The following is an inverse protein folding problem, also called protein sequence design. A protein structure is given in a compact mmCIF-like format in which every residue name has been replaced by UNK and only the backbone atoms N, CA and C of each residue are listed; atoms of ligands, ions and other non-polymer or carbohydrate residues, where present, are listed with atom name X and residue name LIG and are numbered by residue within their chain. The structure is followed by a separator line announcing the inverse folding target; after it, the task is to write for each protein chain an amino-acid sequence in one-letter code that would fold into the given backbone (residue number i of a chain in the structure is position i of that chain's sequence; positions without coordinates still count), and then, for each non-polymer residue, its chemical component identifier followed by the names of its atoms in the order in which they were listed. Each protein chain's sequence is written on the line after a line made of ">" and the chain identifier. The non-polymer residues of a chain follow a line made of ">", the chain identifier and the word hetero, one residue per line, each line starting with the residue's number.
data_IF_843112704333
#
_entry.id   IF_843112704333
#
_cell.length_a   1.000
_cell.length_b   1.000
_cell.length_c   1.000
_cell.angle_alpha   90.00
_cell.angle_beta   90.00
_cell.angle_gamma   90.00
#
_symmetry.space_group_name_H-M   'P 1'
#
loop_
_entity.id
_entity.type
_entity.pdbx_description
1 polymer ?
#
# COMPACT_ATOMS: atom_id res chain seq x y z
N UNK A 1 -20.35 -22.20 41.49
CA UNK A 1 -19.77 -23.42 40.73
C UNK A 1 -18.99 -22.58 39.30
N UNK A 2 -18.29 -22.20 39.03
CA UNK A 2 -18.02 -21.38 37.79
C UNK A 2 -17.41 -22.41 36.95
N UNK A 3 -17.77 -22.25 35.71
CA UNK A 3 -17.32 -22.92 34.30
C UNK A 3 -17.10 -21.86 33.75
N UNK A 4 -15.82 -21.31 33.48
CA UNK A 4 -15.33 -20.82 32.27
C UNK A 4 -15.05 -21.50 30.62
N UNK A 5 -15.78 -21.12 30.05
CA UNK A 5 -15.35 -21.61 28.68
C UNK A 5 -13.80 -20.88 27.88
N UNK A 6 -12.64 -21.88 27.96
CA UNK A 6 -11.59 -21.07 27.24
C UNK A 6 -11.92 -21.72 25.88
N UNK A 7 -11.77 -20.60 24.91
CA UNK A 7 -12.05 -20.64 23.37
C UNK A 7 -10.50 -21.09 22.84
N UNK A 8 -9.95 -21.85 21.99
CA UNK A 8 -8.58 -22.37 22.03
C UNK A 8 -8.49 -21.69 20.74
N UNK A 9 -7.72 -20.43 20.43
CA UNK A 9 -7.60 -19.89 18.98
C UNK A 9 -6.31 -21.10 18.49
N UNK A 10 -6.26 -21.70 17.54
CA UNK A 10 -5.41 -22.43 17.09
C UNK A 10 -4.88 -21.63 15.49
N UNK A 11 -3.52 -21.26 15.69
CA UNK A 11 -3.07 -20.58 14.62
C UNK A 11 -2.35 -21.71 13.79
N UNK A 12 -2.95 -22.14 12.48
CA UNK A 12 -1.56 -22.91 11.72
C UNK A 12 -0.86 -22.01 10.75
N UNK A 13 0.45 -21.95 11.17
CA UNK A 13 1.52 -21.25 10.43
C UNK A 13 1.92 -22.20 9.51
N UNK A 14 1.55 -21.75 7.91
CA UNK A 14 2.06 -22.26 6.72
C UNK A 14 3.63 -21.83 6.04
N UNK A 15 4.27 -22.34 6.90
CA UNK A 15 5.64 -22.27 6.44
C UNK A 15 6.07 -22.45 4.62
N UNK A 16 6.21 -21.65 3.63
CA UNK A 16 6.49 -22.19 2.76
C UNK A 16 7.92 -22.35 2.31
N UNK A 17 8.99 -23.41 2.73
CA UNK A 17 9.88 -23.39 2.17
C UNK A 17 10.04 -23.61 0.26
N UNK A 18 10.63 -22.76 -0.38
CA UNK A 18 11.48 -23.66 -1.57
C UNK A 18 12.08 -22.68 -2.20
N UNK A 19 13.65 -22.78 -1.52
CA UNK A 19 14.50 -22.40 -2.50
C UNK A 19 14.93 -23.36 -4.09
N UNK A 20 14.75 -22.56 -5.49
CA UNK A 20 15.37 -23.53 -5.95
C UNK A 20 16.30 -22.43 -7.21
N UNK A 21 17.61 -23.23 -7.22
CA UNK A 21 18.63 -22.59 -7.97
C UNK A 21 18.55 -22.66 -9.22
N UNK A 22 19.58 -21.50 -9.71
CA UNK A 22 19.87 -21.28 -10.99
C UNK A 22 20.76 -21.86 -11.49
N UNK A 23 20.81 -22.44 -13.06
CA UNK A 23 21.51 -22.88 -14.19
C UNK A 23 20.86 -22.90 -15.72
N UNK A 24 21.40 -21.81 -16.09
CA UNK A 24 22.33 -21.71 -17.46
C UNK A 24 21.28 -21.98 -18.57
N UNK A 25 21.35 -20.71 -19.12
CA UNK A 25 21.47 -20.53 -20.43
C UNK A 25 22.78 -19.20 -20.84
N UNK A 26 24.32 -19.36 -21.26
CA UNK A 26 25.15 -18.87 -21.86
C UNK A 26 24.58 -18.67 -23.20
N UNK A 27 25.01 -17.46 -23.86
CA UNK A 27 26.24 -17.44 -24.71
C UNK A 27 25.89 -15.45 -25.43
N UNK A 28 27.42 -15.54 -25.89
CA UNK A 28 27.82 -14.79 -26.79
C UNK A 28 28.54 -13.37 -25.71
N UNK A 29 30.06 -13.49 -25.52
CA UNK A 29 31.08 -13.48 -26.44
C UNK A 29 30.77 -11.75 -27.22
N UNK A 30 31.95 -10.97 -27.11
CA UNK A 30 33.43 -10.76 -26.87
C UNK A 30 33.84 -9.19 -26.98
N UNK A 31 34.24 -8.74 -26.06
CA UNK A 31 35.77 -8.45 -25.38
C UNK A 31 36.32 -7.05 -25.79
N UNK A 32 37.57 -7.16 -25.50
CA UNK A 32 38.04 -6.00 -25.79
C UNK A 32 38.01 -4.72 -25.95
N UNK A 33 38.97 -3.82 -24.61
CA UNK A 33 40.31 -3.96 -24.18
C UNK A 33 40.21 -3.21 -23.06
N UNK A 34 41.33 -3.47 -22.04
CA UNK A 34 41.95 -2.70 -20.92
C UNK A 34 43.48 -1.26 -21.84
N UNK A 35 43.56 -0.29 -21.81
CA UNK A 35 44.60 0.49 -21.86
C UNK A 35 45.01 1.64 -20.84
N UNK A 36 45.88 1.42 -19.68
CA UNK A 36 46.38 2.39 -18.81
C UNK A 36 46.62 4.02 -19.02
N UNK A 37 46.08 4.65 -18.03
CA UNK A 37 46.61 5.98 -17.56
C UNK A 37 48.08 6.75 -18.53
N UNK A 38 48.31 7.88 -18.62
CA UNK A 38 49.15 8.50 -17.74
C UNK A 38 49.51 9.84 -18.09
N UNK A 39 49.57 11.15 -17.93
CA UNK A 39 49.83 12.70 -17.35
C UNK A 39 51.03 13.14 -18.73
N UNK A 40 50.74 13.99 -19.76
CA UNK A 40 51.53 15.20 -19.87
C UNK A 40 51.36 16.49 -19.63
N UNK A 41 52.34 17.30 -19.00
CA UNK A 41 52.99 18.39 -18.33
C UNK A 41 53.41 19.57 -19.42
N UNK A 42 53.10 20.53 -19.60
CA UNK A 42 53.41 21.97 -19.35
C UNK A 42 53.64 22.41 -21.20
N UNK A 43 53.19 23.52 -21.42
CA UNK A 43 54.06 25.32 -20.64
C UNK A 43 52.95 26.05 -21.67
N UNK A 44 52.63 27.42 -21.33
CA UNK A 44 52.74 29.05 -20.77
C UNK A 44 52.84 29.51 -22.09
N UNK A 45 51.59 30.09 -22.67
CA UNK A 45 52.00 31.45 -22.65
C UNK A 45 50.93 32.82 -21.90
N UNK A 46 51.64 33.95 -21.75
CA UNK A 46 51.17 34.34 -20.31
C UNK A 46 50.59 35.79 -21.32
N UNK A 47 49.64 36.54 -20.75
CA UNK A 47 49.33 37.58 -20.31
C UNK A 47 48.39 37.86 -19.12
N UNK A 48 48.93 38.96 -18.31
CA UNK A 48 48.95 39.55 -16.96
C UNK A 48 47.87 40.76 -17.12
N UNK A 49 46.72 40.79 -15.78
CA UNK A 49 46.07 42.05 -15.88
C UNK A 49 46.25 41.72 -14.18
N UNK A 50 46.93 42.20 -13.63
CA UNK A 50 46.69 42.33 -11.74
C UNK A 50 45.62 43.31 -11.76
N UNK A 51 44.81 42.99 -10.64
CA UNK A 51 44.11 43.54 -9.74
C UNK A 51 43.39 43.08 -8.40
N UNK A 52 44.48 42.99 -7.34
CA UNK A 52 43.64 43.12 -5.74
C UNK A 52 42.80 41.46 -5.77
N UNK A 53 43.92 41.21 -4.85
CA UNK A 53 43.40 40.21 -3.97
C UNK A 53 42.96 40.92 -3.02
N UNK A 54 41.27 40.66 -2.63
CA UNK A 54 40.50 40.69 -2.03
C UNK A 54 40.16 39.05 -1.07
N UNK A 55 41.28 38.89 -0.29
CA UNK A 55 41.04 37.33 0.37
C UNK A 55 39.47 37.35 1.75
N UNK A 56 38.54 37.28 0.64
CA UNK A 56 37.57 37.22 1.43
C UNK A 56 37.21 35.94 1.76
N UNK A 57 38.06 35.19 2.52
CA UNK A 57 38.01 33.55 2.77
C UNK A 57 36.62 33.67 3.96
N UNK A 58 35.69 34.03 3.38
CA UNK A 58 34.86 33.02 4.37
C UNK A 58 33.78 31.95 4.12
N UNK A 59 34.43 31.10 4.00
CA UNK A 59 34.30 29.62 4.03
C UNK A 59 32.84 29.56 5.32
N UNK A 60 31.47 29.83 4.96
CA UNK A 60 30.77 29.63 6.15
C UNK A 60 30.36 28.02 6.16
N UNK A 61 31.34 28.18 7.05
CA UNK A 61 30.81 26.72 7.52
C UNK A 61 29.89 26.48 8.76
N UNK A 62 28.64 27.39 7.92
CA UNK A 62 26.83 27.48 8.81
C UNK A 62 26.52 26.01 7.97
N UNK A 63 26.25 24.71 9.12
CA UNK A 63 25.81 23.93 8.81
C UNK A 63 24.01 24.40 8.51
N UNK A 64 23.38 23.73 7.11
CA UNK A 64 22.41 24.35 6.78
C UNK A 64 21.50 24.15 7.58
N UNK A 65 20.48 24.99 7.81
CA UNK A 65 19.37 25.41 8.81
C UNK A 65 18.49 24.16 9.47
N UNK A 66 18.22 23.60 10.18
CA UNK A 66 17.80 22.12 10.27
C UNK A 66 16.57 22.14 9.70
N UNK A 67 15.78 23.09 9.12
CA UNK A 67 14.63 22.59 8.39
C UNK A 67 15.03 22.43 6.77
N UNK A 68 16.18 22.47 6.45
CA UNK A 68 16.89 22.63 4.99
C UNK A 68 17.41 21.27 5.12
N UNK A 69 17.90 20.52 6.44
CA UNK A 69 18.44 19.01 6.33
C UNK A 69 17.23 18.37 6.56
N UNK A 70 16.01 18.75 7.26
CA UNK A 70 15.01 18.05 7.05
C UNK A 70 14.41 17.77 6.05
N UNK A 71 13.72 18.81 5.12
CA UNK A 71 13.45 18.90 3.42
C UNK A 71 14.41 17.68 2.49
N UNK A 72 15.61 18.10 2.66
CA UNK A 72 16.34 17.14 2.32
C UNK A 72 16.37 15.73 2.74
N UNK A 73 16.62 15.44 3.64
CA UNK A 73 16.05 14.05 3.99
C UNK A 73 14.57 13.15 3.75
N UNK A 74 13.56 14.08 4.02
CA UNK A 74 12.13 14.18 3.20
C UNK A 74 12.41 13.66 2.10
N UNK A 75 12.77 14.68 1.18
CA UNK A 75 13.09 14.21 -0.45
C UNK A 75 13.69 12.95 -0.71
N UNK A 76 14.79 12.73 0.25
CA UNK A 76 15.63 11.45 -0.24
C UNK A 76 14.82 10.31 0.02
N UNK A 77 14.16 10.25 1.48
CA UNK A 77 13.15 8.86 1.19
C UNK A 77 12.03 9.00 0.05
N UNK A 78 11.38 9.53 0.28
CA UNK A 78 10.40 9.70 -0.71
C UNK A 78 10.52 9.31 -2.46
N UNK A 79 12.02 9.98 -2.66
CA UNK A 79 12.53 9.72 -3.71
C UNK A 79 12.82 8.39 -3.92
N UNK A 80 12.76 7.47 -3.14
CA UNK A 80 13.63 6.09 -2.73
C UNK A 80 12.39 5.31 -3.19
N UNK A 81 11.29 5.50 -2.48
CA UNK A 81 9.80 4.87 -2.22
C UNK A 81 8.94 5.48 -3.76
N UNK A 82 8.82 6.54 -4.42
CA UNK A 82 8.46 6.89 -5.89
C UNK A 82 9.13 5.85 -6.94
N UNK A 83 10.21 5.75 -6.60
CA UNK A 83 11.38 5.33 -8.01
C UNK A 83 11.28 3.95 -7.42
N UNK A 84 10.51 3.21 -6.68
CA UNK A 84 10.34 1.83 -6.42
C UNK A 84 12.07 1.28 -5.67
N UNK A 85 12.56 1.95 -5.22
CA UNK A 85 13.69 1.32 -4.56
C UNK A 85 13.95 1.35 -3.06
N UNK A 86 13.02 -0.28 -2.71
CA UNK A 86 12.51 -0.28 -1.70
C UNK A 86 13.64 -0.77 -0.53
N UNK A 87 15.11 -1.44 -1.14
CA UNK A 87 16.14 -1.55 -0.36
C UNK A 87 16.70 -0.12 0.47
N UNK A 88 17.00 0.72 -0.65
CA UNK A 88 17.72 1.99 -0.03
C UNK A 88 16.39 2.50 0.36
N UNK A 89 15.24 2.29 0.72
CA UNK A 89 14.17 3.13 1.40
C UNK A 89 14.26 2.20 2.61
N UNK A 90 13.82 1.44 2.88
CA UNK A 90 14.07 0.66 4.02
C UNK A 90 15.31 0.96 4.63
N UNK A 91 16.70 0.67 4.42
CA UNK A 91 18.01 1.22 5.35
C UNK A 91 17.98 2.57 5.40
N UNK A 92 17.52 3.39 4.64
CA UNK A 92 17.54 5.02 5.39
C UNK A 92 16.35 5.39 5.59
N UNK A 93 14.99 4.47 5.84
CA UNK A 93 14.38 4.60 7.15
C UNK A 93 14.91 4.15 8.61
N UNK A 94 15.64 3.18 8.67
CA UNK A 94 16.07 2.03 9.58
C UNK A 94 16.89 3.43 10.11
N UNK A 95 17.95 4.51 9.21
CA UNK A 95 19.01 4.95 9.87
C UNK A 95 17.93 6.08 9.98
N UNK A 96 17.10 6.75 9.51
CA UNK A 96 16.02 7.91 10.08
C UNK A 96 15.09 7.47 11.33
N UNK A 97 14.81 6.16 11.60
CA UNK A 97 14.71 5.76 13.09
C UNK A 97 15.40 5.63 14.20
N UNK A 98 16.59 5.33 13.82
CA UNK A 98 18.12 5.51 14.76
C UNK A 98 18.33 7.02 15.28
N UNK A 99 17.70 7.49 14.49
CA UNK A 99 18.13 9.00 14.29
C UNK A 99 17.11 9.94 15.18
N UNK A 100 16.11 8.96 15.27
CA UNK A 100 14.73 9.99 16.36
C UNK A 100 14.14 10.77 15.09
N UNK A 101 14.04 10.17 13.81
CA UNK A 101 13.22 11.08 12.85
C UNK A 101 12.18 10.08 12.65
N UNK A 102 11.23 9.89 13.28
CA UNK A 102 10.03 9.44 12.81
C UNK A 102 9.07 10.91 12.59
N UNK A 103 9.38 11.78 12.70
CA UNK A 103 8.88 12.78 12.19
C UNK A 103 8.71 13.28 10.79
N UNK A 104 10.40 12.96 10.24
CA UNK A 104 10.32 12.92 8.83
C UNK A 104 9.66 11.64 7.63
N UNK A 105 9.87 10.34 8.50
CA UNK A 105 9.20 9.43 8.05
C UNK A 105 7.67 9.64 7.78
N UNK A 106 6.79 10.17 8.93
CA UNK A 106 5.75 10.28 9.10
C UNK A 106 5.34 11.24 7.75
N UNK A 107 5.79 12.65 7.80
CA UNK A 107 5.75 13.54 6.76
C UNK A 107 5.88 13.23 5.20
N UNK A 108 7.14 12.45 5.27
CA UNK A 108 6.68 11.34 3.77
C UNK A 108 5.56 10.27 3.74
N UNK A 109 4.82 9.78 4.72
CA UNK A 109 3.90 8.86 4.33
C UNK A 109 2.64 9.96 4.20
N UNK A 110 2.69 11.11 4.79
CA UNK A 110 1.46 11.81 4.60
C UNK A 110 1.63 12.76 2.61
N UNK A 111 2.58 12.85 2.76
CA UNK A 111 2.77 13.79 1.43
C UNK A 111 2.44 11.94 0.45
N UNK A 112 3.19 10.92 0.44
CA UNK A 112 2.20 9.75 -0.63
C UNK A 112 0.64 9.81 -0.96
N UNK A 113 0.25 10.17 1.06
CA UNK A 113 -1.51 10.32 0.90
C UNK A 113 -1.76 11.07 0.04
N UNK A 114 -1.23 12.51 0.37
CA UNK A 114 -1.87 13.70 -0.58
C UNK A 114 -1.89 13.94 -1.82
N UNK A 115 -0.83 12.84 -2.28
CA UNK A 115 -0.79 12.58 -3.86
C UNK A 115 -1.30 11.31 -4.35
N UNK A 116 -1.41 10.70 -4.20
CA UNK A 116 -2.22 10.00 -3.81
C UNK A 116 -1.83 8.40 -4.43
N UNK A 117 -0.43 8.09 -3.68
CA UNK A 117 0.40 7.06 -4.08
C UNK A 117 0.23 6.00 -3.54
N UNK A 118 -0.71 4.80 -4.32
CA UNK A 118 -1.10 3.30 -3.55
C UNK A 118 0.67 2.62 -3.28
N UNK A 119 1.46 3.19 -3.82
CA UNK A 119 2.94 2.58 -3.40
C UNK A 119 3.27 2.40 -1.64
N UNK A 120 2.80 3.60 -1.24
CA UNK A 120 2.89 3.72 0.33
C UNK A 120 2.61 2.58 1.02
N UNK A 121 1.69 1.69 0.71
CA UNK A 121 1.44 0.18 1.27
C UNK A 121 2.37 -0.90 0.66
N UNK A 122 2.71 -0.93 -0.67
CA UNK A 122 4.13 -2.12 -1.54
C UNK A 122 5.66 -1.67 -0.01
N UNK A 123 5.77 -0.22 0.08
CA UNK A 123 6.59 0.11 0.80
C UNK A 123 6.63 -0.23 2.18
N UNK A 124 4.88 -0.04 3.08
CA UNK A 124 5.05 -0.60 4.22
C UNK A 124 5.43 -1.94 4.40
N UNK A 125 4.74 -2.90 3.45
CA UNK A 125 5.18 -3.92 3.37
C UNK A 125 6.46 -4.84 3.11
N UNK A 126 7.38 -4.11 2.44
CA UNK A 126 8.46 -4.37 2.91
C UNK A 126 9.06 -4.25 3.87
N UNK A 127 8.70 -3.38 4.74
CA UNK A 127 8.73 -3.90 6.33
C UNK A 127 8.72 -4.76 7.25
N UNK A 128 7.36 -5.55 7.00
CA UNK A 128 6.79 -6.60 7.23
C UNK A 128 7.21 -8.13 6.70
N UNK A 129 7.97 -7.99 5.81
CA UNK A 129 8.76 -9.17 5.33
C UNK A 129 10.23 -9.23 5.66
N UNK A 130 11.14 -7.67 6.55
CA UNK A 130 12.23 -7.53 6.78
C UNK A 130 11.91 -7.81 7.84
N UNK A 131 13.48 -7.67 9.04
CA UNK A 131 13.75 -7.66 10.51
C UNK A 131 13.27 -6.36 10.85
N UNK A 132 12.68 -5.67 10.32
CA UNK A 132 12.87 -3.91 10.51
C UNK A 132 11.01 -3.73 11.03
N UNK A 133 10.14 -5.08 10.95
CA UNK A 133 8.63 -4.21 11.40
C UNK A 133 8.15 -3.64 12.63
N UNK A 134 9.32 -3.49 13.48
CA UNK A 134 8.72 -2.61 14.75
C UNK A 134 9.43 -1.31 14.37
N UNK A 135 10.03 -1.01 13.28
CA UNK A 135 9.66 0.52 12.91
C UNK A 135 8.14 0.85 12.41
N UNK A 136 7.64 0.05 11.64
CA UNK A 136 6.20 0.65 11.50
C UNK A 136 5.15 0.53 12.49
N UNK A 137 5.40 -0.04 13.22
CA UNK A 137 4.15 0.00 14.57
C UNK A 137 4.57 1.24 15.13
N UNK A 138 5.94 2.19 15.04
CA UNK A 138 6.27 3.09 15.50
C UNK A 138 5.74 4.60 14.68
N UNK A 139 6.47 4.48 13.89
CA UNK A 139 6.18 5.82 12.78
C UNK A 139 5.43 5.91 11.89
N UNK A 140 4.58 4.66 11.64
CA UNK A 140 3.71 4.62 10.05
C UNK A 140 2.28 4.55 10.96
N UNK A 141 1.10 5.51 10.56
CA UNK A 141 -0.08 5.25 10.27
C UNK A 141 -0.68 3.81 10.89
N UNK A 142 -1.50 3.07 11.53
CA UNK A 142 -2.29 2.63 11.38
C UNK A 142 -2.97 1.76 10.49
N UNK A 143 -2.99 2.33 9.49
CA UNK A 143 -3.55 2.28 7.91
C UNK A 143 -3.10 1.96 7.03
N UNK A 144 -1.42 2.13 7.12
CA UNK A 144 -0.66 1.22 6.29
C UNK A 144 0.03 -0.01 6.73
N UNK A 145 -0.97 -0.48 8.01
CA UNK A 145 -0.09 -1.95 8.48
C UNK A 145 -1.28 -3.08 8.22
N UNK A 146 -2.55 -2.50 7.07
CA UNK A 146 -3.52 -3.26 7.13
C UNK A 146 -3.10 -4.71 6.59
N UNK A 147 -1.95 -5.16 6.20
CA UNK A 147 -1.54 -6.22 5.68
C UNK A 147 -0.87 -6.95 6.37
N UNK A 148 -1.01 -6.87 7.64
CA UNK A 148 -0.51 -7.41 9.24
C UNK A 148 -1.37 -8.16 9.46
N UNK A 149 -0.92 -9.68 10.18
CA UNK A 149 -1.80 -11.02 9.88
C UNK A 149 -2.44 -10.62 11.17
N UNK A 150 -2.49 -9.66 12.12
CA UNK A 150 -3.28 -9.75 13.11
C UNK A 150 -3.82 -8.30 13.35
N UNK A 151 -4.03 -7.57 12.14
CA UNK A 151 -4.50 -6.11 11.86
C UNK A 151 -5.94 -6.12 11.45
N UNK A 152 -6.95 -6.27 11.96
CA UNK A 152 -8.24 -5.89 10.68
C UNK A 152 -8.90 -4.67 10.83
N UNK A 153 -9.61 -4.22 9.98
CA UNK A 153 -10.77 -3.25 10.17
C UNK A 153 -12.13 -3.79 9.36
N UNK A 154 -12.51 -2.47 9.64
CA UNK A 154 -14.07 -1.89 9.19
C UNK A 154 -13.81 -1.62 7.57
N UNK A 155 -14.31 -1.64 6.37
CA UNK A 155 -14.65 -0.74 5.46
C UNK A 155 -15.81 -0.22 5.54
N UNK A 156 -15.68 0.97 5.33
CA UNK A 156 -17.14 1.35 5.52
C UNK A 156 -16.75 2.98 4.03
N UNK A 157 -18.33 2.48 3.50
CA UNK A 157 -18.29 3.60 2.33
C UNK A 157 -18.56 5.03 2.99
N UNK A 158 -17.97 5.84 2.48
CA UNK A 158 -18.14 7.68 2.54
C UNK A 158 -19.74 7.85 2.35
N UNK A 159 -20.21 7.25 1.13
CA UNK A 159 -21.46 8.23 0.90
C UNK A 159 -22.39 7.86 1.96
N UNK A 160 -22.39 6.59 2.58
CA UNK A 160 -23.97 6.36 2.94
C UNK A 160 -23.74 5.99 4.40
N UNK A 161 -21.89 5.49 4.87
CA UNK A 161 -21.54 5.28 6.06
C UNK A 161 -21.89 3.76 6.49
N UNK A 162 -22.19 2.53 5.03
CA UNK A 162 -22.38 1.22 5.42
C UNK A 162 -21.09 0.65 5.44
N UNK A 163 -21.07 -0.55 6.30
CA UNK A 163 -20.04 -1.14 6.45
C UNK A 163 -19.95 -2.52 5.43
N UNK A 164 -19.16 -2.62 4.94
CA UNK A 164 -18.78 -3.94 3.83
C UNK A 164 -19.37 -5.39 4.47
N UNK A 165 -20.30 -6.25 4.67
CA UNK A 165 -20.75 -7.24 5.05
C UNK A 165 -20.87 -8.32 3.60
N UNK A 166 -21.51 -9.54 4.05
CA UNK A 166 -22.12 -10.17 3.17
C UNK A 166 -22.80 -10.96 3.88
N UNK A 167 -23.98 -11.38 2.60
CA UNK A 167 -25.49 -12.85 2.84
C UNK A 167 -24.93 -13.95 3.29
N UNK A 168 -25.61 -14.20 4.32
CA UNK A 168 -26.14 -15.45 4.81
C UNK A 168 -26.28 -16.62 3.68
N UNK A 169 -27.33 -15.97 2.86
CA UNK A 169 -27.59 -16.75 1.36
C UNK A 169 -26.59 -16.73 0.52
N UNK A 170 -26.48 -18.24 0.49
CA UNK A 170 -25.62 -18.70 -0.78
C UNK A 170 -26.14 -18.97 -2.06
N UNK A 171 -25.78 -18.82 -2.61
CA UNK A 171 -25.95 -18.37 -4.61
C UNK A 171 -25.81 -19.35 -4.65
N UNK A 172 -26.20 -20.15 -6.27
CA UNK A 172 -26.54 -21.10 -7.16
C UNK A 172 -25.15 -22.10 -7.14
N UNK A 173 -24.27 -21.54 -7.46
CA UNK A 173 -22.26 -20.99 -7.41
C UNK A 173 -22.09 -21.32 -6.47
N UNK A 174 -22.39 -21.18 -5.35
CA UNK A 174 -21.69 -21.38 -4.07
C UNK A 174 -20.56 -20.02 -3.32
N UNK A 175 -21.06 -19.04 -4.04
CA UNK A 175 -20.82 -17.98 -3.63
C UNK A 175 -21.27 -17.38 -2.55
N UNK A 176 -21.59 -16.07 -2.13
CA UNK A 176 -22.41 -15.28 -1.40
C UNK A 176 -22.50 -13.52 -1.48
N UNK A 177 -23.31 -12.93 -1.93
CA UNK A 177 -23.43 -11.48 -2.07
C UNK A 177 -22.74 -11.19 -1.27
N UNK A 178 -21.67 -9.91 -1.88
CA UNK A 178 -21.37 -8.71 -0.58
C UNK A 178 -22.14 -7.64 -0.65
N UNK A 179 -22.68 -7.34 0.56
CA UNK A 179 -23.72 -6.07 1.07
C UNK A 179 -22.92 -5.40 1.84
N UNK A 180 -23.77 -4.14 1.70
CA UNK A 180 -23.77 -2.96 3.04
C UNK A 180 -24.28 -3.16 3.95
N UNK A 181 -24.00 -3.08 4.80
CA UNK A 181 -24.78 -3.00 6.51
C UNK A 181 -24.86 -1.30 7.30
N UNK A 182 -25.78 -0.78 7.63
CA UNK A 182 -25.92 0.26 8.14
C UNK A 182 -25.06 0.26 9.44
N UNK A 183 -25.69 -1.03 10.34
CA UNK A 183 -25.03 -1.29 11.70
C UNK A 183 -23.73 -1.53 11.61
N UNK A 184 -22.64 -0.47 11.39
CA UNK A 184 -21.20 -0.56 11.92
C UNK A 184 -20.46 -0.67 12.97
N UNK A 185 -21.09 -0.88 14.00
CA UNK A 185 -20.83 -1.25 15.38
C UNK A 185 -20.55 -2.73 15.40
N UNK A 186 -22.02 -3.29 15.85
CA UNK A 186 -21.99 -4.00 16.24
C UNK A 186 -22.63 -5.71 15.04
N UNK A 187 -22.87 -5.02 13.72
CA UNK A 187 -22.51 -6.22 12.82
C UNK A 187 -21.73 -7.34 12.83
N UNK A 188 -22.06 -8.79 12.92
CA UNK A 188 -21.42 -9.88 13.03
C UNK A 188 -21.07 -9.66 11.57
N UNK A 189 -19.45 -10.00 11.14
CA UNK A 189 -19.12 -10.05 9.69
C UNK A 189 -18.96 -8.97 9.04
N UNK A 190 -18.62 -7.93 9.69
CA UNK A 190 -18.04 -6.20 9.23
C UNK A 190 -16.75 -6.37 9.07
N UNK A 191 -15.86 -7.15 10.10
CA UNK A 191 -14.56 -6.99 9.94
C UNK A 191 -14.04 -7.95 9.22
N UNK A 192 -12.91 -7.54 8.20
CA UNK A 192 -12.17 -7.75 7.14
C UNK A 192 -10.64 -7.82 7.49
N UNK A 193 -9.99 -9.07 7.09
CA UNK A 193 -8.62 -9.49 6.97
C UNK A 193 -8.04 -8.90 5.13
N UNK A 194 -7.26 -7.95 5.04
CA UNK A 194 -6.51 -7.64 4.30
C UNK A 194 -5.51 -8.72 3.89
N UNK A 195 -5.52 -9.60 3.23
CA UNK A 195 -4.55 -10.85 2.85
C UNK A 195 -3.62 -9.78 1.90
N UNK A 196 -2.08 -9.73 2.14
CA UNK A 196 -1.17 -9.09 0.99
C UNK A 196 -0.35 -10.29 0.18
N UNK A 197 -0.56 -10.04 -0.82
CA UNK A 197 -0.23 -10.80 -2.19
C UNK A 197 0.47 -10.05 -3.04
N UNK A 198 1.85 -10.50 -3.32
CA UNK A 198 2.72 -9.76 -4.22
C UNK A 198 2.60 -10.49 -5.06
N UNK A 199 2.61 -9.58 -6.33
CA UNK A 199 2.26 -10.27 -7.65
C UNK A 199 2.98 -9.35 -8.92
N UNK A 200 4.01 -9.94 -9.25
CA UNK A 200 4.86 -9.09 -10.41
C UNK A 200 5.83 -7.92 -8.90
N UNK A 201 5.49 -7.06 -9.42
CA UNK A 201 6.19 -5.44 -8.77
C UNK A 201 5.38 -4.72 -7.94
N UNK A 202 4.19 -5.26 -7.28
CA UNK A 202 2.97 -4.93 -6.50
C UNK A 202 2.73 -5.35 -5.50
N UNK A 203 1.79 -4.97 -4.60
CA UNK A 203 0.86 -4.98 -3.60
C UNK A 203 -0.55 -5.58 -3.94
N UNK A 204 -1.06 -6.61 -4.10
CA UNK A 204 -2.71 -6.40 -3.91
C UNK A 204 -3.07 -7.69 -2.28
N UNK A 205 -4.30 -6.98 -2.66
CA UNK A 205 -4.90 -7.62 -1.43
C UNK A 205 -5.87 -8.81 -1.68
N UNK A 206 -5.88 -9.63 -1.12
CA UNK A 206 -7.07 -10.99 -0.75
C UNK A 206 -7.87 -10.47 0.43
N UNK A 207 -9.41 -9.82 0.08
CA UNK A 207 -10.00 -9.42 0.99
C UNK A 207 -11.08 -10.58 1.58
N UNK A 208 -10.63 -10.80 2.95
CA UNK A 208 -11.63 -11.65 3.68
C UNK A 208 -12.52 -11.35 5.30
N UNK A 209 -13.62 -11.75 5.03
CA UNK A 209 -14.18 -11.66 5.98
C UNK A 209 -13.68 -12.47 7.01
N UNK A 210 -13.89 -12.37 8.94
CA UNK A 210 -13.00 -13.13 9.71
C UNK A 210 -14.08 -14.17 10.33
N UNK A 211 -14.94 -14.20 9.80
CA UNK A 211 -16.39 -15.33 10.33
C UNK A 211 -16.11 -16.53 9.06
N UNK A 212 -15.66 -16.08 8.22
CA UNK A 212 -15.64 -17.25 6.78
C UNK A 212 -13.96 -17.39 6.53
N UNK A 213 -13.89 -18.49 5.44
CA UNK A 213 -12.74 -18.67 4.61
C UNK A 213 -13.47 -18.72 3.41
N UNK A 214 -13.55 -17.80 2.74
CA UNK A 214 -14.04 -16.60 1.63
C UNK A 214 -13.22 -15.44 1.95
N UNK A 215 -13.63 -14.91 0.24
CA UNK A 215 -12.25 -13.81 -0.20
C UNK A 215 -13.40 -12.88 -1.61
N UNK A 216 -13.42 -11.81 -1.14
CA UNK A 216 -14.46 -10.81 -1.82
C UNK A 216 -13.96 -10.70 -3.48
N UNK A 217 -14.31 -10.75 -4.70
CA UNK A 217 -14.54 -10.63 -5.56
C UNK A 217 -15.60 -10.13 -7.00
N UNK A 218 -14.85 -9.39 -7.51
CA UNK A 218 -16.25 -9.58 -8.70
C UNK A 218 -16.68 -10.52 -9.17
N UNK A 219 -18.01 -10.18 -9.52
CA UNK A 219 -18.28 -11.83 -11.28
C UNK A 219 -17.83 -11.21 -12.27
N UNK A 220 -18.35 -12.06 -13.23
CA UNK A 220 -17.82 -11.97 -14.67
C UNK A 220 -18.65 -10.93 -15.10
N UNK A 221 -20.03 -11.48 -15.07
CA UNK A 221 -21.30 -10.46 -16.00
C UNK A 221 -21.01 -8.66 -15.27
N UNK A 222 -22.05 -8.48 -16.13
CA UNK A 222 -21.94 -6.75 -16.02
C UNK A 222 -23.62 -6.52 -16.05
N UNK A 223 -24.69 -5.91 -15.50
CA UNK A 223 -25.76 -5.20 -15.35
C UNK A 223 -25.74 -4.22 -16.34
N UNK A 224 -26.70 -3.96 -16.47
CA UNK A 224 -27.57 -2.34 -17.77
C UNK A 224 -26.44 -1.25 -17.31
N UNK A 225 -25.80 -1.23 -16.44
CA UNK A 225 -24.84 -0.27 -16.08
C UNK A 225 -23.21 -0.19 -16.40
N UNK A 226 -23.03 -1.89 -16.64
CA UNK A 226 -21.42 -1.66 -16.89
C UNK A 226 -20.72 -2.51 -15.66
N UNK A 227 -21.72 -2.62 -14.42
CA UNK A 227 -20.96 -2.61 -13.20
C UNK A 227 -20.84 -4.37 -12.39
N UNK A 228 -19.99 -5.07 -12.36
CA UNK A 228 -19.87 -6.33 -11.89
C UNK A 228 -20.85 -6.01 -10.58
N UNK A 229 -21.76 -6.99 -10.17
CA UNK A 229 -22.40 -7.68 -8.83
C UNK A 229 -21.21 -8.24 -8.44
N UNK A 230 -20.39 -7.89 -6.79
CA UNK A 230 -19.45 -8.12 -5.82
C UNK A 230 -20.04 -9.59 -4.57
N UNK A 231 -19.23 -10.13 -5.21
CA UNK A 231 -19.35 -11.46 -4.37
C UNK A 231 -18.27 -12.24 -3.30
N UNK A 232 -18.66 -12.87 -2.39
CA UNK A 232 -17.44 -13.68 -1.64
C UNK A 232 -17.57 -14.99 -1.98
N UNK A 233 -16.00 -15.57 -2.18
CA UNK A 233 -16.38 -17.01 -2.80
C UNK A 233 -15.12 -17.54 -2.29
N UNK A 234 -15.01 -18.97 -2.03
CA UNK A 234 -13.78 -19.82 -1.53
C UNK A 234 -12.69 -20.16 -2.82
N UNK A 235 -13.09 -20.39 -3.77
CA UNK A 235 -11.79 -19.76 -4.66
C UNK A 235 -11.33 -18.02 -4.68
N UNK A 236 -10.25 -18.24 -4.68
CA UNK A 236 -8.92 -16.92 -4.63
C UNK A 236 -7.91 -16.47 -5.40
N UNK A 237 -7.99 -17.73 -6.15
CA UNK A 237 -6.99 -17.88 -7.63
C UNK A 237 -6.86 -16.85 -8.55
N UNK A 238 -7.80 -16.54 -8.86
CA UNK A 238 -7.87 -15.63 -9.81
C UNK A 238 -7.92 -14.32 -9.75
N UNK A 239 -7.50 -13.10 -10.70
CA UNK A 239 -7.44 -11.83 -10.48
C UNK A 239 -8.60 -10.96 -9.75
N UNK A 240 -9.83 -11.43 -10.40
CA UNK A 240 -10.80 -11.21 -9.49
C UNK A 240 -11.14 -11.28 -7.88
N UNK A 241 -10.01 -11.44 -7.57
CA UNK A 241 -9.83 -11.37 -6.37
C UNK A 241 -9.22 -10.80 -5.03
N UNK A 242 -8.07 -9.88 -6.26
CA UNK A 242 -7.28 -8.89 -5.55
C UNK A 242 -7.63 -8.11 -6.37
N UNK A 243 -7.14 -6.75 -4.79
CA UNK A 243 -7.75 -5.50 -4.80
C UNK A 243 -6.46 -4.55 -4.67
N UNK A 244 -6.36 -3.47 -5.29
CA UNK A 244 -5.67 -2.40 -5.01
C UNK A 244 -6.10 -1.30 -3.76
N UNK A 245 -5.99 -0.90 -2.44
CA UNK A 245 -6.08 0.29 -1.57
C UNK A 245 -5.19 1.84 -2.65
N UNK A 246 -6.56 2.73 -3.00
CA UNK A 246 -5.40 4.22 -3.43
C UNK A 246 -6.10 4.81 -2.56
N UNK A 247 -4.82 5.92 -1.92
CA UNK A 247 -5.36 6.98 -0.75
C UNK A 247 -6.02 8.12 -1.89
N UNK A 248 -7.04 8.76 -0.85
CA UNK A 248 -7.52 10.01 -2.07
C UNK A 248 -7.45 10.86 -0.22
N UNK A 249 -6.83 11.78 -0.54
CA UNK A 249 -7.56 12.99 0.54
C UNK A 249 -8.45 13.96 -0.19
N UNK A 250 -9.68 14.21 0.63
CA UNK A 250 -10.69 14.88 0.40
C UNK A 250 -11.64 15.47 1.61
N UNK A 251 -11.89 17.03 1.62
CA UNK A 251 -11.82 17.65 2.36
C UNK A 251 -11.39 17.43 3.66
N UNK A 252 -10.21 17.39 3.87
CA UNK A 252 -9.51 17.18 4.83
C UNK A 252 -9.32 15.50 5.49
N UNK A 253 -10.03 14.80 4.80
CA UNK A 253 -10.23 13.32 4.96
C UNK A 253 -8.93 12.55 4.19
N UNK A 254 -8.31 11.37 5.30
CA UNK A 254 -8.12 10.76 4.70
C UNK A 254 -8.67 9.23 4.17
N UNK A 255 -8.92 9.10 2.85
CA UNK A 255 -10.24 7.98 2.19
C UNK A 255 -9.54 6.99 1.20
N UNK A 256 -10.19 5.87 0.97
CA UNK A 256 -9.12 5.02 0.33
C UNK A 256 -10.64 4.63 -0.85
N UNK A 257 -10.20 4.73 -2.18
CA UNK A 257 -10.40 3.78 -3.22
C UNK A 257 -9.99 2.52 -3.04
N UNK A 258 -11.24 1.27 -3.36
CA UNK A 258 -10.60 0.04 -2.99
C UNK A 258 -10.86 -0.55 -4.89
N UNK A 259 -9.66 -0.96 -5.69
CA UNK A 259 -10.15 -1.33 -6.94
C UNK A 259 -9.74 -2.45 -7.13
N UNK A 260 -10.43 -3.19 -8.32
CA UNK A 260 -10.04 -4.76 -8.98
C UNK A 260 -9.25 -5.20 -9.47
N UNK A 261 -8.50 -5.73 -9.52
CA UNK A 261 -7.43 -6.11 -10.44
C UNK A 261 -7.84 -6.33 -11.99
N UNK A 262 -8.57 -7.37 -12.10
CA UNK A 262 -8.97 -7.96 -13.11
C UNK A 262 -9.92 -6.59 -14.15
N UNK A 263 -10.77 -6.11 -13.58
CA UNK A 263 -11.76 -5.40 -14.46
C UNK A 263 -11.15 -4.10 -14.23
N UNK A 264 -10.37 -3.43 -13.39
CA UNK A 264 -10.11 -2.17 -13.04
C UNK A 264 -11.36 -0.97 -12.63
N UNK A 265 -11.98 -1.87 -11.89
CA UNK A 265 -13.34 -1.15 -11.05
C UNK A 265 -13.22 -0.92 -9.75
N UNK A 266 -14.05 0.12 -9.56
CA UNK A 266 -14.04 0.91 -7.66
C UNK A 266 -15.06 0.25 -7.33
N UNK A 267 -14.94 -0.20 -6.22
CA UNK A 267 -16.03 -0.87 -4.88
C UNK A 267 -17.17 -0.01 -4.63
N UNK A 268 -18.08 -0.28 -4.71
CA UNK A 268 -19.08 0.57 -4.27
C UNK A 268 -20.61 0.02 -3.82
N UNK A 269 -21.47 0.75 -3.16
CA UNK A 269 -22.55 0.26 -3.12
C UNK A 269 -24.01 1.18 -4.01
N UNK A 270 -24.69 -0.28 -4.44
CA UNK A 270 -25.60 0.46 -5.40
C UNK A 270 -26.64 1.57 -4.33
N UNK A 271 -27.52 2.11 -5.27
CA UNK A 271 -28.58 2.71 -4.61
C UNK A 271 -29.54 2.49 -4.07
N UNK A 272 -30.26 1.17 -4.02
CA UNK A 272 -31.40 0.63 -4.03
C UNK A 272 -31.12 -0.26 -2.75
N UNK A 273 -32.02 0.20 -1.77
CA UNK A 273 -32.25 -0.89 -0.03
C UNK A 273 -32.91 -2.14 -0.61
N UNK A 274 -33.83 -2.01 -1.61
CA UNK A 274 -34.60 -2.95 -1.58
C UNK A 274 -34.69 -5.10 -1.05
N UNK A 275 -33.14 -4.49 -0.74
CA UNK A 275 -32.58 -6.09 0.27
C UNK A 275 -32.76 -5.84 1.50
N UNK A 276 -33.86 -5.91 2.19
CA UNK A 276 -34.21 -5.41 4.07
C UNK A 276 -33.36 -4.57 4.26
N UNK A 277 -33.09 -2.74 3.64
CA UNK A 277 -31.86 -1.96 4.07
C UNK A 277 -30.42 -2.32 4.09
N UNK A 278 -30.57 -3.54 3.62
CA UNK A 278 -28.83 -3.60 3.10
C UNK A 278 -28.76 -2.87 1.36
N UNK A 279 -27.35 -3.09 0.98
CA UNK A 279 -26.98 -2.59 -0.32
C UNK A 279 -26.07 -3.25 -1.25
N UNK A 280 -26.41 -3.54 -2.17
CA UNK A 280 -25.45 -4.55 -3.08
C UNK A 280 -24.02 -4.28 -3.12
N UNK A 281 -23.00 -4.44 -3.29
CA UNK A 281 -21.84 -4.20 -3.89
C UNK A 281 -21.48 -4.83 -4.96
N UNK A 282 -20.53 -3.69 -5.13
CA UNK A 282 -20.57 -3.45 -7.12
C UNK A 282 -19.40 -2.98 -7.55
N UNK A 283 -18.43 -3.66 -8.38
CA UNK A 283 -17.13 -2.79 -9.12
C UNK A 283 -17.93 -1.84 -10.49
N UNK A 284 -17.47 -0.68 -9.58
CA UNK A 284 -18.00 0.34 -11.46
C UNK A 284 -16.53 0.94 -11.52
N UNK A 285 -17.17 1.33 -12.99
CA UNK A 285 -16.01 2.53 -13.59
C UNK A 285 -14.65 3.09 -13.01
N UNK A 286 -13.76 3.02 -13.42
CA UNK A 286 -12.44 3.57 -13.20
C UNK A 286 -13.05 5.53 -13.51
N UNK A 287 -13.62 5.37 -14.33
CA UNK A 287 -13.48 6.39 -15.37
C UNK A 287 -14.56 7.80 -14.46
N UNK A 288 -15.21 7.52 -13.75
CA UNK A 288 -16.17 8.28 -12.11
C UNK A 288 -15.64 8.50 -11.45
N UNK A 289 -13.87 8.85 -10.89
CA UNK A 289 -13.73 8.77 -9.73
C UNK A 289 -13.83 10.12 -8.77
N UNK A 290 -14.64 10.09 -8.00
CA UNK A 290 -15.11 10.70 -7.31
C UNK A 290 -15.43 9.89 -5.58
N UNK A 291 -14.33 10.89 -4.93
CA UNK A 291 -14.43 10.34 -3.35
C UNK A 291 -15.76 10.62 -2.44
N UNK A 292 -16.38 11.48 -2.59
CA UNK A 292 -17.74 10.94 -1.65
C UNK A 292 -18.85 10.27 -2.58
N UNK A 293 -18.41 9.62 -3.18
CA UNK A 293 -19.56 8.21 -3.70
C UNK A 293 -18.71 7.13 -3.63
N UNK A 294 -17.38 6.73 -3.96
CA UNK A 294 -16.83 5.61 -4.35
C UNK A 294 -15.42 5.48 -3.39
N UNK A 295 -15.16 6.33 -2.70
CA UNK A 295 -14.32 6.14 -1.66
C UNK A 295 -14.89 5.35 -0.30
N UNK A 296 -13.84 5.28 0.36
CA UNK A 296 -14.01 3.99 1.74
C UNK A 296 -12.86 4.90 2.59
N UNK A 297 -13.74 4.79 3.92
CA UNK A 297 -13.02 4.68 5.17
C UNK A 297 -12.41 3.16 5.66
N UNK A 298 -11.00 3.50 6.01
CA UNK A 298 -10.58 2.01 6.46
C UNK A 298 -10.44 2.49 7.97
N UNK A 299 -10.91 1.74 8.79
CA UNK A 299 -11.14 1.63 10.42
C UNK A 299 -10.46 0.36 10.81
N UNK A 300 -8.92 0.65 11.08
CA UNK A 300 -8.18 0.03 11.70
C UNK A 300 -8.77 -0.77 13.31
N UNK A 301 -8.74 -1.67 13.59
CA UNK A 301 -9.46 -2.06 14.48
C UNK A 301 -8.41 -2.70 15.82
#
# INVERSE_FOLDING_TARGET
>A
MELKEVVLLMCVLAVSANSIVNKEAADNIAAVETVNSTSIISTVDSVSTEATVTLDNVTSTQSPPMSVVSKQLENKLYNFIVARKFDEAVENTISLYGAGGCNIIERVIERLFDEGQSIVFDYSYKFSISRAAYIVSRCFPAVIRIHESLVFAKLINKRDGYALTYSNRVESDGDRRALGDHNTKTRIGIEWSLVAHWSGDRLYYKMRPLRIAMFLKLGNSTDEDGDHTAYISHDDSTNRHLWTIQPVRHNGELLFYIINREFDKLLKFGQSTEHDGYRIAYGHSTKDFNPDMFSWYIKVM
#
